data_IF_250832379757
#
_entry.id   IF_250832379757
#
_cell.length_a   1.000
_cell.length_b   1.000
_cell.length_c   1.000
_cell.angle_alpha   90.00
_cell.angle_beta   90.00
_cell.angle_gamma   90.00
#
_symmetry.space_group_name_H-M   'P 1'
#
loop_
_entity.id
_entity.type
_entity.pdbx_description
1 polymer ?
#
# COMPACT_ATOMS: atom_id res chain seq x y z
N UNK A 1 -49.93 36.65 31.72
CA UNK A 1 -48.83 36.50 30.34
C UNK A 1 -47.57 35.91 30.86
N UNK A 2 -47.76 34.82 29.80
CA UNK A 2 -46.45 33.88 29.91
C UNK A 2 -45.18 34.51 29.18
N UNK A 3 -43.92 34.58 29.53
CA UNK A 3 -42.96 34.50 29.09
C UNK A 3 -42.00 34.16 28.04
N UNK A 4 -42.46 34.06 26.98
CA UNK A 4 -41.65 32.97 25.96
C UNK A 4 -39.77 33.17 26.09
N UNK A 5 -39.37 31.68 26.69
CA UNK A 5 -37.50 32.06 27.05
C UNK A 5 -37.43 31.43 25.83
N UNK A 6 -36.15 32.42 25.05
CA UNK A 6 -35.87 32.16 23.61
C UNK A 6 -34.59 31.06 23.89
N UNK A 7 -34.07 30.39 23.79
CA UNK A 7 -33.38 28.93 23.78
C UNK A 7 -32.05 29.58 23.16
N UNK A 8 -30.83 29.44 24.19
CA UNK A 8 -29.77 30.07 24.06
C UNK A 8 -28.89 29.32 22.87
N UNK A 9 -28.31 30.12 21.99
CA UNK A 9 -27.68 28.89 21.11
C UNK A 9 -26.12 28.46 21.17
N UNK A 10 -26.41 27.75 21.35
CA UNK A 10 -24.86 26.57 22.19
C UNK A 10 -24.02 27.09 21.11
N UNK A 11 -22.65 28.01 21.68
CA UNK A 11 -21.71 27.93 20.42
C UNK A 11 -20.93 27.01 19.72
N UNK A 12 -20.76 26.91 18.55
CA UNK A 12 -19.89 26.01 17.73
C UNK A 12 -18.79 25.75 18.58
N UNK A 13 -18.14 24.97 18.45
CA UNK A 13 -16.54 24.65 18.90
C UNK A 13 -15.76 24.61 18.06
N UNK A 14 -15.16 25.82 18.41
CA UNK A 14 -13.58 26.62 17.87
C UNK A 14 -13.07 24.94 16.97
N UNK A 15 -12.61 25.33 16.17
CA UNK A 15 -11.93 24.50 15.34
C UNK A 15 -10.23 24.31 15.65
N UNK A 16 -10.16 22.74 15.97
CA UNK A 16 -9.13 22.07 16.72
C UNK A 16 -7.70 22.85 15.91
N UNK A 17 -6.79 23.44 16.13
CA UNK A 17 -5.52 23.65 15.98
C UNK A 17 -4.79 22.43 15.22
N UNK A 18 -4.73 22.62 13.78
CA UNK A 18 -4.21 21.77 12.58
C UNK A 18 -2.66 21.59 13.72
N UNK A 19 -2.76 20.29 13.78
CA UNK A 19 -1.54 19.89 14.24
C UNK A 19 -0.73 19.71 13.44
N UNK A 20 0.44 20.00 13.55
CA UNK A 20 1.75 19.71 12.48
C UNK A 20 1.65 18.47 11.44
N UNK A 21 1.60 18.23 10.27
CA UNK A 21 1.66 17.10 9.55
C UNK A 21 2.73 16.52 10.34
N UNK A 22 2.72 15.18 11.27
CA UNK A 22 3.82 14.46 11.49
C UNK A 22 4.74 13.85 10.26
N UNK A 23 6.07 13.59 9.99
CA UNK A 23 6.54 12.76 8.84
C UNK A 23 7.48 11.29 9.11
N UNK A 24 6.86 10.73 7.85
CA UNK A 24 7.42 9.41 8.28
C UNK A 24 8.93 9.30 7.11
N UNK A 25 9.51 8.90 7.18
CA UNK A 25 10.98 8.32 6.42
C UNK A 25 10.65 6.56 5.99
N UNK A 26 10.93 6.47 4.71
CA UNK A 26 11.16 4.77 4.56
C UNK A 26 12.05 4.77 3.88
N UNK A 27 12.96 3.50 3.15
CA UNK A 27 14.12 3.47 2.49
C UNK A 27 14.02 2.52 1.39
N UNK A 28 14.63 2.08 0.32
CA UNK A 28 14.56 0.99 -0.62
C UNK A 28 15.49 0.10 0.04
N UNK A 29 15.52 -1.46 -0.25
CA UNK A 29 16.42 -2.09 0.31
C UNK A 29 18.38 -2.09 0.51
N UNK A 30 18.75 -1.02 -0.66
CA UNK A 30 19.80 -0.67 -0.57
C UNK A 30 20.51 0.56 0.59
N UNK A 31 19.19 1.35 1.32
CA UNK A 31 19.27 2.75 1.64
C UNK A 31 19.59 3.62 0.02
N UNK A 32 19.67 3.23 -0.72
CA UNK A 32 20.27 4.38 -1.50
C UNK A 32 19.03 5.76 -1.85
N UNK A 33 17.88 4.82 -2.48
CA UNK A 33 16.62 5.98 -2.39
C UNK A 33 15.99 5.87 -1.00
N UNK A 34 15.84 6.86 -0.30
CA UNK A 34 15.22 7.52 0.76
C UNK A 34 13.74 7.84 0.71
N UNK A 35 12.55 8.47 1.34
CA UNK A 35 11.64 8.83 0.90
C UNK A 35 10.91 9.58 1.69
N UNK A 36 10.20 10.24 2.09
CA UNK A 36 9.82 10.87 3.33
C UNK A 36 8.23 11.52 3.42
N UNK A 37 7.17 11.00 3.87
CA UNK A 37 5.83 11.10 3.54
C UNK A 37 5.27 11.95 5.14
N UNK A 38 4.31 12.97 4.78
CA UNK A 38 3.30 13.40 5.47
C UNK A 38 2.47 12.41 6.19
N UNK A 39 1.89 12.46 7.44
CA UNK A 39 1.40 11.16 7.94
C UNK A 39 0.21 12.16 8.92
N UNK A 40 -1.17 11.66 8.47
CA UNK A 40 -1.49 9.97 7.95
C UNK A 40 -1.69 10.30 6.31
N UNK A 41 -1.29 9.55 5.82
CA UNK A 41 -1.49 8.68 4.43
C UNK A 41 -2.93 8.90 4.08
N UNK A 42 -3.38 9.01 2.75
CA UNK A 42 -4.56 9.26 2.49
C UNK A 42 -5.57 7.97 2.77
N UNK A 43 -4.73 6.64 2.39
CA UNK A 43 -5.40 5.47 2.60
C UNK A 43 -4.40 4.20 2.16
N UNK A 44 -4.46 3.26 2.97
CA UNK A 44 -4.07 2.04 2.20
C UNK A 44 -4.67 0.72 2.13
N UNK A 45 -4.35 0.05 1.54
CA UNK A 45 -4.75 -1.09 0.97
C UNK A 45 -3.65 -2.66 0.60
N UNK A 46 -3.93 -3.84 0.59
CA UNK A 46 -4.00 -4.75 -0.19
C UNK A 46 -4.03 -5.41 -1.53
N UNK A 47 -3.17 -4.97 -2.97
CA UNK A 47 -3.70 -5.33 -4.20
C UNK A 47 -2.88 -6.78 -4.72
N UNK A 48 -4.01 -7.32 -5.07
CA UNK A 48 -3.71 -8.53 -5.61
C UNK A 48 -3.62 -8.72 -7.06
N UNK A 49 -3.70 -7.56 -7.91
CA UNK A 49 -3.58 -8.00 -9.21
C UNK A 49 -2.54 -8.42 -9.88
N UNK A 50 -2.72 -9.13 -11.34
CA UNK A 50 -1.41 -9.68 -11.71
C UNK A 50 -0.31 -8.61 -11.85
N UNK A 51 -0.50 -7.62 -12.34
CA UNK A 51 0.50 -6.41 -12.19
C UNK A 51 1.36 -6.39 -11.57
N UNK A 52 0.59 -6.14 -9.96
CA UNK A 52 1.26 -5.33 -8.49
C UNK A 52 2.51 -7.01 -8.71
N UNK A 53 1.55 -8.22 -8.62
CA UNK A 53 2.04 -9.27 -7.85
C UNK A 53 3.69 -9.49 -9.02
N UNK A 54 3.51 -9.50 -10.59
CA UNK A 54 4.67 -9.21 -11.11
C UNK A 54 5.42 -8.42 -10.92
N UNK A 55 5.31 -7.38 -10.27
CA UNK A 55 6.52 -5.86 -10.34
C UNK A 55 6.99 -6.16 -8.66
N UNK A 56 6.39 -7.05 -7.75
CA UNK A 56 6.80 -7.38 -6.70
C UNK A 56 7.27 -8.83 -6.63
N UNK A 57 6.99 -9.97 -7.22
CA UNK A 57 7.52 -10.93 -6.88
C UNK A 57 6.73 -11.87 -5.77
N UNK A 58 5.72 -11.37 -5.17
CA UNK A 58 5.12 -11.91 -4.47
C UNK A 58 3.53 -11.95 -4.85
N UNK A 59 2.47 -11.98 -3.81
CA UNK A 59 1.19 -12.46 -3.73
C UNK A 59 0.47 -11.77 -3.86
N UNK A 60 0.72 -10.36 -3.06
CA UNK A 60 0.05 -9.57 -3.34
C UNK A 60 1.41 -8.37 -2.83
N UNK A 61 0.66 -7.09 -2.85
CA UNK A 61 2.07 -5.67 -2.21
C UNK A 61 0.94 -5.17 -1.61
N UNK A 62 1.53 -4.08 -0.52
CA UNK A 62 0.60 -3.11 0.31
C UNK A 62 1.03 -1.77 -0.26
N UNK A 63 0.30 -1.27 0.08
CA UNK A 63 0.75 0.04 -0.62
C UNK A 63 -0.33 1.07 0.55
N UNK A 64 0.18 2.45 0.40
CA UNK A 64 0.11 3.28 1.14
C UNK A 64 -0.37 4.62 -0.29
N UNK A 65 -1.28 5.19 0.06
CA UNK A 65 -1.84 6.37 -0.75
C UNK A 65 -1.36 7.33 -0.79
N UNK A 66 -0.86 8.30 -1.54
CA UNK A 66 -0.37 9.61 -1.10
C UNK A 66 -0.64 10.64 -1.71
N UNK A 67 -0.80 12.30 -1.12
CA UNK A 67 -0.75 13.07 -2.28
C UNK A 67 0.44 13.41 -3.03
N UNK A 68 0.90 13.31 -4.44
CA UNK A 68 1.92 14.00 -4.46
C UNK A 68 2.98 15.02 -3.80
N UNK A 69 2.21 16.41 -3.64
CA UNK A 69 2.22 17.12 -2.95
C UNK A 69 2.92 16.65 -1.23
N UNK A 70 3.05 15.66 -1.01
CA UNK A 70 3.15 15.02 0.51
C UNK A 70 3.77 14.09 0.44
N UNK A 71 4.64 13.70 -0.92
CA UNK A 71 5.87 13.01 -1.23
C UNK A 71 7.35 13.36 -1.38
N UNK A 72 8.42 13.53 -0.49
CA UNK A 72 9.46 13.79 -1.22
C UNK A 72 10.81 12.67 -1.56
N UNK A 73 11.36 12.62 -2.00
CA UNK A 73 12.46 11.85 -2.64
C UNK A 73 13.24 12.36 -1.60
N UNK A 74 13.91 12.40 -0.67
CA UNK A 74 14.81 13.00 0.17
C UNK A 74 16.66 12.83 -0.31
N UNK A 75 16.64 11.48 -0.80
CA UNK A 75 17.83 11.12 -1.23
C UNK A 75 17.93 9.74 -2.23
N UNK A 76 18.93 10.28 -3.08
CA UNK A 76 18.88 9.28 -4.25
C UNK A 76 17.96 9.56 -5.51
N UNK A 77 17.58 10.72 -5.80
CA UNK A 77 16.18 10.37 -7.00
C UNK A 77 17.05 10.38 -8.45
N UNK A 78 17.90 10.06 -8.44
CA UNK A 78 19.02 9.81 -9.35
C UNK A 78 19.06 8.10 -9.35
N UNK A 79 18.50 7.68 -8.36
CA UNK A 79 18.52 6.15 -8.36
C UNK A 79 17.17 5.66 -8.81
N UNK A 80 16.21 6.78 -9.11
CA UNK A 80 15.07 6.04 -9.39
C UNK A 80 14.57 6.22 -10.61
N UNK A 81 14.69 5.15 -10.96
CA UNK A 81 14.07 4.40 -12.63
C UNK A 81 12.67 4.25 -13.09
N UNK A 82 12.07 4.32 -14.01
CA UNK A 82 10.71 4.51 -14.22
C UNK A 82 10.53 3.43 -15.40
N UNK A 83 9.23 2.37 -15.30
CA UNK A 83 8.35 1.86 -16.27
C UNK A 83 7.08 2.20 -16.47
N UNK A 84 7.07 2.64 -17.46
CA UNK A 84 5.50 2.93 -18.00
C UNK A 84 4.73 2.04 -18.98
N UNK A 85 3.39 1.17 -18.43
CA UNK A 85 2.55 0.33 -18.51
C UNK A 85 1.92 1.50 -19.16
N UNK A 86 2.17 1.48 -20.91
CA UNK A 86 1.02 2.50 -21.29
C UNK A 86 -0.08 1.98 -21.94
N UNK A 87 -0.04 0.27 -21.51
CA UNK A 87 -1.46 -0.02 -22.00
C UNK A 87 -2.61 -0.30 -21.15
N UNK A 88 -1.99 0.03 -19.62
CA UNK A 88 -2.84 0.25 -18.46
C UNK A 88 -2.86 1.64 -17.51
N UNK A 89 -1.89 2.49 -18.70
CA UNK A 89 -1.73 3.60 -18.20
C UNK A 89 -1.33 3.81 -16.50
N UNK A 90 -0.71 3.01 -16.40
CA UNK A 90 0.43 3.12 -15.07
C UNK A 90 1.63 3.36 -15.02
N UNK A 91 2.32 4.05 -14.36
CA UNK A 91 4.03 4.05 -13.51
C UNK A 91 4.07 3.64 -13.01
N UNK A 92 5.22 2.66 -13.09
CA UNK A 92 5.78 2.21 -11.65
C UNK A 92 7.94 2.65 -11.77
N UNK A 93 8.05 3.05 -10.40
CA UNK A 93 9.04 3.51 -9.89
C UNK A 93 9.79 2.54 -9.46
N UNK A 94 11.42 2.60 -9.41
CA UNK A 94 11.90 1.34 -8.63
C UNK A 94 13.17 1.89 -8.55
N UNK A 95 14.06 1.74 -7.60
CA UNK A 95 15.50 1.57 -7.23
C UNK A 95 16.36 1.49 -8.32
N UNK A 96 17.07 1.55 -9.15
CA UNK A 96 17.94 1.19 -10.21
C UNK A 96 19.39 0.29 -9.69
N UNK A 97 19.67 0.60 -8.55
CA UNK A 97 20.84 -0.23 -7.71
C UNK A 97 20.34 -1.51 -7.25
N UNK A 98 18.95 -1.43 -6.45
CA UNK A 98 18.69 -3.13 -5.90
C UNK A 98 17.66 -3.26 -6.21
N UNK A 99 16.68 -3.03 -7.74
CA UNK A 99 15.49 -3.15 -7.82
C UNK A 99 14.26 -2.92 -6.89
N UNK A 100 14.41 -2.26 -5.84
CA UNK A 100 12.93 -2.12 -4.58
C UNK A 100 11.93 -1.41 -5.35
N UNK A 101 10.78 -1.81 -5.45
CA UNK A 101 9.60 -0.85 -5.97
C UNK A 101 9.39 0.64 -5.11
N UNK A 102 9.49 1.30 -5.72
CA UNK A 102 9.57 2.81 -5.00
C UNK A 102 8.00 3.47 -4.95
N UNK A 103 7.69 3.85 -6.02
CA UNK A 103 6.35 4.65 -6.51
C UNK A 103 5.81 3.83 -7.45
N UNK A 104 4.17 3.74 -7.21
CA UNK A 104 3.41 3.40 -8.40
C UNK A 104 2.29 4.36 -8.51
N UNK A 105 2.16 4.87 -9.90
CA UNK A 105 1.39 6.28 -9.98
C UNK A 105 0.27 5.65 -11.08
N UNK A 106 -1.14 6.30 -10.90
CA UNK A 106 -1.97 5.81 -11.71
C UNK A 106 -2.50 6.83 -12.86
N UNK A 107 -2.34 6.76 -14.29
CA UNK A 107 -2.59 8.03 -15.18
C UNK A 107 -4.53 8.14 -14.61
N UNK A 108 -4.95 7.52 -14.49
CA UNK A 108 -6.65 8.36 -13.41
C UNK A 108 -6.78 8.99 -12.67
N UNK A 109 -5.41 8.63 -11.85
CA UNK A 109 -4.75 10.04 -10.81
C UNK A 109 -3.66 10.47 -10.57
N UNK A 110 -3.67 11.26 -11.31
CA UNK A 110 -2.56 12.62 -11.48
C UNK A 110 -1.86 12.94 -10.40
N UNK A 111 -2.32 13.55 -9.41
CA UNK A 111 -2.66 13.94 -8.39
C UNK A 111 -1.58 12.69 -7.29
N UNK A 112 -2.18 11.86 -7.12
CA UNK A 112 -2.12 10.45 -6.52
C UNK A 112 -0.97 9.41 -6.43
N UNK A 113 0.38 9.40 -5.81
CA UNK A 113 0.96 8.15 -5.93
C UNK A 113 0.64 7.06 -4.62
N UNK A 114 0.88 5.99 -5.13
CA UNK A 114 1.28 4.63 -4.20
C UNK A 114 2.35 4.81 -3.54
N UNK A 115 2.89 4.12 -2.73
CA UNK A 115 4.21 3.55 -2.07
C UNK A 115 4.33 2.33 -1.68
N UNK A 116 5.07 1.26 -1.82
CA UNK A 116 5.09 0.03 -1.14
C UNK A 116 5.28 0.60 0.48
N UNK A 117 4.51 -0.28 1.29
CA UNK A 117 4.13 0.12 2.67
C UNK A 117 5.71 -0.36 3.36
N UNK A 118 6.14 -1.77 2.58
CA UNK A 118 7.37 -1.99 3.34
C UNK A 118 8.88 -0.92 3.21
N UNK A 119 8.28 -0.37 2.37
CA UNK A 119 9.35 0.61 2.57
C UNK A 119 9.23 1.74 3.80
N UNK A 120 8.80 1.56 4.42
CA UNK A 120 8.42 2.51 6.14
C UNK A 120 8.34 1.34 7.25
N UNK A 121 9.46 1.48 8.08
CA UNK A 121 9.22 1.09 9.37
C UNK A 121 8.44 1.75 10.67
N UNK A 122 8.03 2.43 10.06
CA UNK A 122 7.44 4.09 10.85
C UNK A 122 5.66 3.63 10.73
N UNK A 123 5.11 3.95 11.49
CA UNK A 123 3.46 4.30 11.42
C UNK A 123 3.18 5.27 10.13
N UNK A 124 2.42 4.98 9.03
CA UNK A 124 2.09 5.71 7.77
C UNK A 124 0.91 6.40 8.70
N UNK A 125 -0.41 6.16 9.47
CA UNK A 125 -1.03 6.33 10.22
C UNK A 125 -2.61 6.03 9.30
N UNK A 126 -2.10 5.24 9.00
CA UNK A 126 -3.67 3.98 8.70
C UNK A 126 -2.94 2.67 8.32
N UNK A 127 -3.84 1.96 9.10
CA UNK A 127 -4.05 0.19 8.58
C UNK A 127 -4.67 -0.10 7.28
N UNK A 128 -4.31 -1.09 6.94
CA UNK A 128 -4.19 -1.51 5.19
C UNK A 128 -5.70 -2.61 5.48
N UNK A 129 -6.62 -2.45 5.37
CA UNK A 129 -8.19 -3.10 5.61
C UNK A 129 -8.64 -3.36 4.48
N UNK A 130 -8.07 -3.11 3.17
CA UNK A 130 -8.87 -3.08 1.86
C UNK A 130 -8.18 -3.82 1.21
N UNK A 131 -8.31 -5.05 0.49
CA UNK A 131 -8.04 -5.39 -0.80
C UNK A 131 -8.77 -5.21 -2.04
N UNK A 132 -7.81 -4.97 -2.95
CA UNK A 132 -8.47 -4.84 -4.31
C UNK A 132 -8.26 -5.48 -5.30
N UNK A 133 -8.85 -6.07 -6.55
CA UNK A 133 -8.41 -7.33 -7.19
C UNK A 133 -8.34 -8.71 -6.68
N UNK A 134 -8.75 -8.87 -5.72
CA UNK A 134 -9.37 -10.06 -4.78
C UNK A 134 -9.36 -11.42 -5.66
N UNK A 135 -10.41 -11.40 -6.47
CA UNK A 135 -10.49 -12.21 -7.73
C UNK A 135 -9.53 -12.64 -8.54
N UNK A 136 -8.54 -11.58 -8.89
CA UNK A 136 -7.08 -11.85 -9.26
C UNK A 136 -5.72 -12.97 -8.60
N UNK A 137 -6.72 -13.05 -7.35
CA UNK A 137 -5.63 -13.91 -6.01
C UNK A 137 -5.13 -15.12 -6.96
N UNK A 138 -4.45 -15.69 -6.53
CA UNK A 138 -3.61 -17.23 -6.45
C UNK A 138 -4.14 -18.02 -5.83
N UNK A 139 -4.37 -19.40 -5.90
CA UNK A 139 -4.75 -20.36 -5.23
C UNK A 139 -3.43 -20.32 -4.10
N UNK A 140 -2.25 -20.53 -4.58
CA UNK A 140 -1.00 -20.26 -3.72
C UNK A 140 -0.81 -19.34 -2.50
N UNK A 141 -1.72 -18.04 -2.97
CA UNK A 141 -1.43 -16.62 -2.30
C UNK A 141 -1.96 -16.87 -0.50
N UNK A 142 -1.20 -16.69 0.34
CA UNK A 142 -1.41 -17.03 1.83
C UNK A 142 -1.85 -15.68 2.15
N UNK A 143 -3.57 -16.04 2.92
CA UNK A 143 -4.41 -14.94 3.11
C UNK A 143 -5.16 -15.41 4.82
N UNK A 144 -3.90 -15.30 5.15
CA UNK A 144 -4.47 -15.45 6.94
C UNK A 144 -5.30 -16.51 7.84
N UNK A 145 -4.62 -17.66 6.88
CA UNK A 145 -5.13 -18.88 7.57
C UNK A 145 -4.23 -19.36 8.92
N UNK A 146 -5.17 -19.75 9.79
CA UNK A 146 -4.09 -20.15 11.57
C UNK A 146 -2.84 -21.20 10.74
N UNK A 147 -1.73 -20.72 11.06
CA UNK A 147 -0.89 -21.44 11.32
C UNK A 147 -0.06 -21.89 12.42
N UNK A 148 0.94 -23.13 12.58
CA UNK A 148 1.81 -23.46 13.69
C UNK A 148 2.42 -23.65 13.59
N UNK A 149 3.40 -24.36 14.79
CA UNK A 149 4.92 -24.73 13.89
C UNK A 149 5.26 -26.14 13.23
N UNK A 150 5.99 -26.33 12.49
CA UNK A 150 6.22 -27.01 11.81
C UNK A 150 7.13 -28.29 12.74
N UNK A 151 6.68 -29.65 13.72
CA UNK A 151 7.84 -30.47 14.15
C UNK A 151 9.17 -30.66 13.38
N UNK A 152 10.25 -30.58 14.12
CA UNK A 152 11.33 -30.50 13.51
C UNK A 152 12.47 -29.58 12.76
N UNK A 153 11.15 -28.68 12.76
CA UNK A 153 11.65 -26.95 11.91
C UNK A 153 11.82 -26.09 12.76
N UNK A 154 12.55 -25.53 13.38
CA UNK A 154 12.56 -24.57 14.21
C UNK A 154 12.43 -22.99 13.21
N UNK A 155 11.81 -22.78 13.82
CA UNK A 155 11.64 -20.93 12.97
C UNK A 155 10.28 -21.33 11.40
N UNK A 156 9.76 -22.31 11.38
CA UNK A 156 8.87 -22.73 10.35
C UNK A 156 7.83 -22.98 10.53
N UNK A 157 6.97 -22.07 10.39
CA UNK A 157 5.33 -22.80 10.67
C UNK A 157 4.49 -23.06 9.48
N UNK A 158 3.87 -23.78 9.58
CA UNK A 158 2.72 -24.73 8.63
C UNK A 158 0.88 -23.75 9.11
N UNK A 159 0.33 -24.06 7.80
CA UNK A 159 -0.98 -23.99 7.80
C UNK A 159 -2.04 -24.67 8.76
N UNK A 160 -2.63 -24.49 9.89
CA UNK A 160 -3.62 -25.58 10.45
C UNK A 160 -4.93 -25.60 9.81
N UNK A 161 -5.25 -26.47 9.20
CA UNK A 161 -6.93 -26.51 8.62
C UNK A 161 -6.64 -27.18 7.33
N UNK A 162 -7.71 -27.77 6.53
CA UNK A 162 -7.92 -28.04 5.76
C UNK A 162 -8.14 -26.59 4.61
N UNK A 163 -6.92 -26.90 3.61
CA UNK A 163 -7.06 -26.15 2.45
C UNK A 163 -8.36 -26.15 1.57
N UNK A 164 -9.49 -24.83 1.51
CA UNK A 164 -10.22 -25.16 0.73
C UNK A 164 -9.58 -24.61 -0.91
N UNK A 165 -9.58 -25.78 -1.44
CA UNK A 165 -8.82 -25.79 -3.10
C UNK A 165 -9.91 -24.48 -3.77
N UNK A 166 -9.02 -23.29 -3.67
CA UNK A 166 -10.21 -22.75 -4.51
C UNK A 166 -9.77 -22.64 -6.04
N UNK A 167 -10.94 -23.07 -7.02
CA UNK A 167 -10.45 -23.63 -8.19
C UNK A 167 -9.46 -22.56 -9.10
N UNK A 168 -9.02 -22.46 -9.74
CA UNK A 168 -7.99 -21.43 -10.43
C UNK A 168 -8.94 -20.90 -11.12
N UNK A 169 -9.06 -19.59 -11.48
CA UNK A 169 -9.60 -18.52 -11.95
C UNK A 169 -8.78 -18.51 -13.13
N UNK A 170 -10.07 -19.34 -14.25
CA UNK A 170 -8.93 -19.62 -15.63
C UNK A 170 -8.08 -18.59 -16.70
N UNK A 171 -7.60 -17.84 -15.85
CA UNK A 171 -6.47 -16.62 -16.65
C UNK A 171 -5.13 -17.20 -17.02
N UNK A 172 -5.15 -17.71 -18.29
CA UNK A 172 -3.65 -18.19 -17.93
C UNK A 172 -2.91 -16.56 -18.27
N UNK A 173 -1.35 -17.27 -17.44
CA UNK A 173 -0.62 -16.30 -17.03
C UNK A 173 0.00 -15.78 -18.60
N UNK A 174 0.19 -16.78 -19.33
CA UNK A 174 0.56 -16.54 -20.98
C UNK A 174 0.03 -17.36 -21.91
N UNK A 175 -0.96 -16.74 -22.66
CA UNK A 175 -0.84 -16.86 -23.73
C UNK A 175 0.19 -16.44 -24.94
N UNK A 176 1.28 -17.36 -25.34
CA UNK A 176 2.42 -17.13 -25.64
C UNK A 176 1.57 -16.82 -27.17
N UNK A 177 1.27 -15.61 -28.15
CA UNK A 177 2.15 -15.24 -29.30
C UNK A 177 3.23 -15.51 -30.18
#
# INVERSE_FOLDING_TARGET
MAGKIKPERAAKPKPAKMRSAATTSGACLCGGVEIEIDTPVFWAWHDHSASTRLAHGAAYATYVGCWKSKVRIVRGKELVSHFADTTRGHARSFCSRCGSPVMFARGKSPKMVNLPRALFAGRTGRESKYHVAIEEMRDWAYLGAPVGPLKGYPGVTIEKGKRSVRKPSGVGLFEAE
#
